data_IF_452823566287
#
_entry.id   IF_452823566287
#
_cell.length_a   1.000
_cell.length_b   1.000
_cell.length_c   1.000
_cell.angle_alpha   90.00
_cell.angle_beta   90.00
_cell.angle_gamma   90.00
#
_symmetry.space_group_name_H-M   'P 1'
#
loop_
_entity.id
_entity.type
_entity.pdbx_description
1 polymer ?
#
# COMPACT_ATOMS: atom_id res chain seq x y z
N UNK A 1 -15.62 22.78 34.10
CA UNK A 1 -14.17 23.25 33.84
C UNK A 1 -13.28 23.08 34.40
N UNK A 2 -12.28 22.26 34.50
CA UNK A 2 -11.06 22.64 34.42
C UNK A 2 -10.27 21.19 34.06
N UNK A 3 -9.59 21.24 33.14
CA UNK A 3 -9.12 19.15 32.57
C UNK A 3 -7.62 19.56 33.21
N UNK A 4 -7.02 18.56 33.20
CA UNK A 4 -5.42 18.66 32.98
C UNK A 4 -4.78 18.04 31.52
N UNK A 5 -4.61 19.05 30.86
CA UNK A 5 -2.78 18.66 30.06
C UNK A 5 -2.18 18.04 30.56
N UNK A 6 -1.26 17.42 29.98
CA UNK A 6 0.17 16.94 29.97
C UNK A 6 0.31 15.94 28.48
N UNK A 7 0.79 16.61 27.68
CA UNK A 7 1.94 16.75 26.95
C UNK A 7 2.90 15.06 26.70
N UNK A 8 2.90 14.69 25.33
CA UNK A 8 3.35 13.35 24.72
C UNK A 8 5.09 13.96 24.99
N UNK A 9 5.77 12.41 25.55
CA UNK A 9 7.16 12.55 25.59
C UNK A 9 7.57 11.27 24.90
N UNK A 10 7.82 11.52 23.34
CA UNK A 10 8.60 11.07 22.54
C UNK A 10 9.77 10.52 23.09
N UNK A 11 10.23 9.40 23.67
CA UNK A 11 11.63 8.62 23.91
C UNK A 11 12.14 7.96 23.06
N UNK A 12 13.03 8.40 21.99
CA UNK A 12 13.78 7.31 21.34
C UNK A 12 14.54 6.50 21.55
N UNK A 13 14.62 5.26 22.06
CA UNK A 13 15.56 4.56 22.50
C UNK A 13 16.34 4.25 21.64
N UNK A 14 17.67 4.43 21.17
CA UNK A 14 18.80 4.29 20.62
C UNK A 14 19.24 2.90 20.55
N UNK A 15 19.16 2.11 20.94
CA UNK A 15 20.10 0.59 21.79
C UNK A 15 20.76 0.31 20.30
N UNK A 16 22.00 0.72 20.34
CA UNK A 16 23.37 0.18 19.76
C UNK A 16 23.79 -0.78 20.52
N UNK A 17 23.41 -1.53 19.18
CA UNK A 17 23.91 -3.24 19.81
C UNK A 17 24.49 -3.94 18.28
N UNK A 18 25.93 -4.42 18.57
CA UNK A 18 26.76 -4.84 17.74
C UNK A 18 26.72 -5.79 17.53
N UNK A 19 25.73 -6.30 16.16
CA UNK A 19 25.50 -7.87 15.72
C UNK A 19 26.55 -8.55 15.46
N UNK A 20 26.82 -9.62 16.01
CA UNK A 20 27.88 -10.36 15.80
C UNK A 20 27.45 -11.46 14.40
N UNK A 21 27.95 -11.65 13.74
CA UNK A 21 26.86 -11.91 12.26
C UNK A 21 27.12 -13.61 12.12
N UNK A 22 26.26 -14.06 12.99
CA UNK A 22 26.13 -15.94 12.49
C UNK A 22 24.47 -15.83 12.96
N UNK A 23 24.00 -15.86 11.95
CA UNK A 23 22.40 -16.62 12.12
C UNK A 23 21.32 -17.24 10.86
N UNK A 24 21.28 -18.31 11.02
CA UNK A 24 20.66 -19.24 10.70
C UNK A 24 18.80 -18.31 10.34
N UNK A 25 18.28 -18.55 9.37
CA UNK A 25 17.26 -17.32 9.18
C UNK A 25 16.04 -18.26 10.07
N UNK A 26 15.79 -17.74 10.95
CA UNK A 26 14.73 -17.84 12.01
C UNK A 26 13.79 -17.46 11.64
N UNK A 27 12.60 -17.73 10.95
CA UNK A 27 11.21 -17.21 10.83
C UNK A 27 10.54 -16.67 11.90
N UNK A 28 10.05 -15.49 12.57
CA UNK A 28 9.15 -15.30 13.34
C UNK A 28 7.49 -15.64 12.77
N UNK A 29 6.98 -16.34 13.48
CA UNK A 29 5.50 -17.05 13.92
C UNK A 29 4.74 -15.91 14.72
N UNK A 30 3.66 -15.48 13.92
CA UNK A 30 2.81 -14.80 14.63
C UNK A 30 1.60 -14.79 14.81
N UNK A 31 1.14 -15.94 14.36
CA UNK A 31 -0.12 -17.40 14.58
C UNK A 31 -0.06 -17.52 15.84
N UNK A 32 0.99 -18.46 16.26
CA UNK A 32 1.28 -19.18 17.36
C UNK A 32 2.72 -18.90 18.52
N UNK A 33 1.53 -17.38 19.16
CA UNK A 33 2.75 -16.98 20.11
C UNK A 33 3.20 -17.94 21.43
N UNK A 34 4.31 -17.77 21.74
CA UNK A 34 5.01 -18.51 23.15
C UNK A 34 4.14 -17.78 24.52
N UNK A 35 4.29 -18.63 25.68
CA UNK A 35 3.29 -18.49 26.45
C UNK A 35 3.98 -16.86 27.34
N UNK A 36 4.81 -16.31 26.69
CA UNK A 36 4.97 -14.82 27.16
C UNK A 36 4.27 -13.91 26.33
N UNK A 37 3.42 -14.29 25.67
CA UNK A 37 2.61 -13.62 24.14
C UNK A 37 3.69 -12.88 23.64
N UNK A 38 4.57 -13.42 23.12
CA UNK A 38 5.59 -13.11 22.08
C UNK A 38 5.40 -13.57 21.04
N UNK A 39 5.77 -13.31 19.39
CA UNK A 39 5.76 -14.34 18.29
C UNK A 39 7.27 -14.78 18.73
N UNK A 40 6.47 -16.79 18.79
CA UNK A 40 7.60 -17.58 18.27
C UNK A 40 8.53 -17.58 17.32
N UNK A 41 10.05 -18.31 17.13
CA UNK A 41 11.17 -18.41 16.11
C UNK A 41 10.62 -19.75 15.95
N UNK A 42 10.62 -20.14 14.58
CA UNK A 42 10.80 -21.16 13.71
C UNK A 42 12.38 -21.56 13.37
N UNK A 43 13.07 -22.59 14.12
CA UNK A 43 13.85 -23.25 13.68
C UNK A 43 13.43 -24.40 13.05
N UNK A 44 15.00 -24.56 12.18
CA UNK A 44 14.83 -25.84 11.72
C UNK A 44 16.11 -26.82 12.38
N UNK A 45 15.73 -27.65 13.18
CA UNK A 45 16.66 -29.12 13.54
C UNK A 45 17.95 -29.52 12.65
N UNK A 46 18.86 -29.65 12.77
CA UNK A 46 20.09 -30.15 12.24
C UNK A 46 20.81 -31.37 13.19
N UNK A 47 20.00 -31.69 14.28
CA UNK A 47 20.23 -32.97 14.68
C UNK A 47 19.94 -34.45 13.98
N UNK A 48 20.72 -35.11 14.63
CA UNK A 48 20.80 -37.10 13.33
C UNK A 48 19.70 -37.54 13.72
N UNK A 49 18.81 -37.25 14.46
CA UNK A 49 18.17 -38.12 15.21
C UNK A 49 16.34 -37.42 13.96
N UNK A 50 16.68 -35.96 14.12
CA UNK A 50 15.60 -35.13 13.40
C UNK A 50 15.87 -34.08 12.83
N UNK A 51 16.78 -34.39 11.45
CA UNK A 51 17.26 -33.47 10.74
C UNK A 51 16.01 -33.54 10.15
N UNK A 52 15.93 -31.45 9.74
CA UNK A 52 15.03 -30.94 8.86
C UNK A 52 13.70 -30.77 9.63
N UNK A 53 13.42 -31.35 10.33
CA UNK A 53 12.46 -30.92 11.28
C UNK A 53 11.97 -29.73 12.10
N UNK A 54 11.11 -28.88 11.56
CA UNK A 54 11.38 -27.07 11.90
C UNK A 54 9.94 -27.36 13.84
N UNK A 55 10.45 -26.71 14.63
CA UNK A 55 10.42 -26.19 15.89
C UNK A 55 10.79 -24.98 16.28
N UNK A 56 8.91 -24.84 17.17
CA UNK A 56 9.04 -22.97 17.72
C UNK A 56 9.66 -23.15 18.95
N UNK A 57 10.43 -22.11 19.23
CA UNK A 57 10.97 -21.71 20.42
C UNK A 57 10.61 -20.13 20.68
N UNK A 58 10.52 -19.80 22.02
CA UNK A 58 10.64 -18.21 22.64
C UNK A 58 11.94 -17.51 22.05
N UNK A 59 11.72 -16.53 21.21
CA UNK A 59 12.63 -15.07 21.20
C UNK A 59 13.99 -15.01 22.32
N UNK A 60 12.69 -15.19 23.70
CA UNK A 60 13.77 -14.78 25.10
C UNK A 60 14.50 -16.08 25.96
N UNK A 61 14.25 -17.03 24.82
CA UNK A 61 14.70 -18.24 25.78
C UNK A 61 15.83 -18.31 26.48
N UNK A 62 17.10 -17.51 26.24
CA UNK A 62 18.24 -17.56 26.27
C UNK A 62 18.63 -16.32 26.98
N UNK A 63 17.93 -14.84 27.47
CA UNK A 63 18.73 -13.32 27.66
C UNK A 63 18.22 -13.48 29.11
N UNK A 64 17.50 -13.83 29.73
CA UNK A 64 17.51 -13.69 31.69
C UNK A 64 16.86 -14.95 32.37
N UNK A 65 18.04 -15.80 32.71
CA UNK A 65 17.91 -16.63 33.88
C UNK A 65 16.19 -16.55 34.50
N UNK A 66 15.69 -15.37 35.20
CA UNK A 66 14.78 -15.39 36.42
C UNK A 66 13.54 -15.53 35.92
N UNK A 67 13.35 -15.00 34.50
CA UNK A 67 12.44 -14.67 33.34
C UNK A 67 13.01 -15.61 31.78
N UNK A 68 12.94 -17.30 31.99
CA UNK A 68 13.18 -17.22 30.94
C UNK A 68 11.91 -18.45 30.22
N UNK A 69 10.84 -17.67 29.23
CA UNK A 69 9.99 -18.74 28.79
C UNK A 69 10.54 -19.97 28.65
N UNK A 70 10.34 -21.08 28.65
CA UNK A 70 10.46 -21.99 28.35
C UNK A 70 9.71 -22.87 27.12
N UNK A 71 9.08 -22.04 26.17
CA UNK A 71 8.54 -22.71 25.52
C UNK A 71 8.80 -23.49 24.22
N UNK A 72 8.72 -24.37 23.85
CA UNK A 72 9.08 -25.29 23.21
C UNK A 72 7.83 -26.31 22.11
N UNK A 73 7.77 -26.46 21.18
CA UNK A 73 6.96 -26.92 20.35
C UNK A 73 7.61 -27.68 18.62
N UNK A 74 7.34 -28.69 18.28
CA UNK A 74 7.27 -29.21 17.04
C UNK A 74 6.05 -28.67 15.76
N UNK A 75 6.76 -28.32 14.75
CA UNK A 75 5.42 -28.05 14.25
C UNK A 75 5.34 -28.99 13.22
N UNK A 76 3.85 -28.76 12.86
CA UNK A 76 2.99 -30.53 12.55
C UNK A 76 3.16 -29.97 11.11
N UNK A 77 3.34 -31.25 10.18
CA UNK A 77 3.07 -30.39 8.73
C UNK A 77 1.96 -30.22 8.42
N UNK A 78 0.63 -30.64 9.05
CA UNK A 78 -0.59 -29.90 8.83
C UNK A 78 -0.46 -28.26 8.82
N UNK A 79 -0.25 -28.13 9.82
CA UNK A 79 0.43 -26.38 10.07
C UNK A 79 1.23 -25.80 8.82
N UNK A 80 2.65 -26.79 8.22
CA UNK A 80 2.60 -26.66 7.16
C UNK A 80 1.88 -26.29 5.75
N UNK A 81 1.03 -27.53 5.98
CA UNK A 81 -0.19 -27.53 4.39
C UNK A 81 -1.26 -26.37 4.42
N UNK A 82 -1.48 -26.15 5.63
CA UNK A 82 -2.70 -25.04 5.88
C UNK A 82 -1.87 -23.80 5.52
N UNK A 83 -0.60 -23.90 6.00
CA UNK A 83 0.26 -22.18 6.07
C UNK A 83 0.08 -21.71 4.57
N UNK A 84 0.60 -23.04 3.77
CA UNK A 84 0.91 -23.02 2.10
C UNK A 84 -0.73 -22.66 1.58
N UNK A 85 -2.10 -23.26 1.74
CA UNK A 85 -3.35 -22.99 1.41
C UNK A 85 -3.30 -21.38 1.49
N UNK A 86 -3.07 -21.33 2.53
CA UNK A 86 -3.81 -19.69 3.09
C UNK A 86 -2.80 -18.97 2.39
N UNK A 87 -1.59 -18.92 2.12
CA UNK A 87 -0.98 -18.00 1.81
C UNK A 87 -1.37 -18.05 0.03
N UNK A 88 -1.34 -19.20 -0.90
CA UNK A 88 -2.11 -19.58 -1.61
C UNK A 88 -3.23 -18.53 -2.28
N UNK A 89 -4.48 -18.54 -0.94
CA UNK A 89 -5.63 -18.05 -1.55
C UNK A 89 -5.64 -16.73 -1.46
N UNK A 90 -4.85 -16.02 -0.45
CA UNK A 90 -4.38 -14.80 -0.30
C UNK A 90 -3.46 -14.24 -1.28
N UNK A 91 -2.38 -15.13 -2.25
CA UNK A 91 -1.90 -14.59 -3.36
C UNK A 91 -2.92 -14.36 -4.83
N UNK A 92 -4.04 -15.31 -4.65
CA UNK A 92 -4.93 -15.41 -5.35
C UNK A 92 -6.30 -14.25 -5.11
N UNK A 93 -5.92 -14.12 -4.09
CA UNK A 93 -7.36 -12.92 -3.66
C UNK A 93 -6.20 -11.53 -3.97
N UNK A 94 -5.35 -11.04 -3.99
CA UNK A 94 -4.09 -9.82 -4.26
C UNK A 94 -4.27 -9.97 -5.91
N UNK A 95 -4.34 -10.61 -6.35
CA UNK A 95 -4.33 -11.14 -8.30
C UNK A 95 -5.76 -10.52 -8.39
N UNK A 96 -6.97 -11.16 -7.68
CA UNK A 96 -8.05 -10.71 -8.47
C UNK A 96 -8.25 -9.24 -7.97
N UNK A 97 -7.93 -8.95 -7.03
CA UNK A 97 -7.81 -7.48 -6.67
C UNK A 97 -7.43 -6.57 -7.71
N UNK A 98 -5.74 -6.80 -7.70
CA UNK A 98 -5.14 -5.98 -9.08
C UNK A 98 -6.06 -6.39 -10.32
N UNK A 99 -6.54 -7.02 -10.91
CA UNK A 99 -7.40 -7.44 -11.99
C UNK A 99 -8.58 -6.55 -12.18
N UNK A 100 -9.13 -6.48 -10.70
CA UNK A 100 -10.54 -5.81 -10.52
C UNK A 100 -10.13 -3.86 -10.67
N UNK A 101 -8.98 -3.90 -9.85
CA UNK A 101 -8.21 -2.32 -10.29
C UNK A 101 -7.90 -2.04 -11.25
N UNK A 102 -7.39 -2.87 -12.32
CA UNK A 102 -7.41 -2.24 -13.48
C UNK A 102 -8.20 -1.97 -14.16
N UNK A 103 -9.53 -3.28 -14.73
CA UNK A 103 -10.83 -2.63 -15.20
C UNK A 103 -11.43 -1.48 -14.38
N UNK A 104 -11.13 -1.14 -13.06
CA UNK A 104 -12.23 0.21 -12.79
C UNK A 104 -11.08 1.59 -12.96
N UNK A 105 -10.19 0.96 -13.60
CA UNK A 105 -8.87 2.48 -14.13
C UNK A 105 -9.31 2.48 -15.50
N UNK A 106 -9.73 1.44 -16.24
CA UNK A 106 -9.90 1.39 -17.38
C UNK A 106 -11.20 1.83 -17.67
N UNK A 107 -12.02 1.83 -16.99
CA UNK A 107 -13.30 2.48 -17.22
C UNK A 107 -13.60 4.15 -16.79
N UNK A 108 -12.94 4.31 -15.43
CA UNK A 108 -12.73 5.83 -15.06
C UNK A 108 -11.84 6.39 -16.15
N UNK A 109 -10.59 5.77 -16.85
CA UNK A 109 -10.19 6.46 -18.35
C UNK A 109 -11.42 6.48 -18.80
N UNK A 110 -11.62 5.70 -19.69
CA UNK A 110 -12.84 5.79 -20.59
C UNK A 110 -13.89 6.95 -20.69
N UNK A 111 -14.14 6.73 -19.31
CA UNK A 111 -15.99 8.10 -19.04
C UNK A 111 -14.72 9.25 -19.06
N UNK A 112 -13.64 9.58 -18.13
CA UNK A 112 -12.82 11.36 -18.50
C UNK A 112 -12.33 11.48 -19.82
N UNK A 113 -12.19 10.46 -20.88
CA UNK A 113 -11.85 10.91 -22.23
C UNK A 113 -13.77 10.95 -22.86
N UNK A 114 -14.46 10.60 -22.62
CA UNK A 114 -15.86 11.12 -22.67
C UNK A 114 -16.17 12.30 -22.57
N UNK A 115 -15.89 12.55 -21.48
CA UNK A 115 -16.50 13.92 -20.51
C UNK A 115 -15.42 15.29 -21.31
N UNK A 116 -14.11 14.81 -21.56
CA UNK A 116 -13.17 15.89 -22.07
C UNK A 116 -13.35 16.10 -23.68
N UNK A 117 -13.74 14.92 -24.30
CA UNK A 117 -14.33 15.16 -25.85
C UNK A 117 -15.57 16.17 -25.90
N UNK A 118 -16.56 15.78 -24.74
CA UNK A 118 -17.74 16.56 -25.41
C UNK A 118 -17.43 17.87 -24.40
N UNK A 119 -16.50 18.14 -23.84
CA UNK A 119 -16.38 19.43 -23.35
C UNK A 119 -15.23 20.38 -24.28
N UNK A 120 -14.40 19.72 -25.21
CA UNK A 120 -13.68 20.20 -26.47
C UNK A 120 -14.20 20.42 -27.60
N UNK A 121 -15.36 19.74 -27.66
CA UNK A 121 -16.55 20.03 -28.64
C UNK A 121 -17.59 21.14 -27.91
N UNK A 122 -17.58 21.57 -26.79
CA UNK A 122 -18.45 22.87 -26.91
C UNK A 122 -17.73 23.69 -26.72
N UNK A 123 -16.26 24.01 -26.52
CA UNK A 123 -15.64 24.72 -26.72
C UNK A 123 -15.37 25.47 -28.03
N UNK A 124 -14.76 24.64 -28.59
CA UNK A 124 -15.68 25.15 -30.43
C UNK A 124 -16.31 25.40 -30.78
N UNK A 125 -17.21 25.10 -30.51
CA UNK A 125 -18.21 26.01 -30.74
C UNK A 125 -18.60 27.27 -30.12
N UNK A 126 -17.77 27.36 -29.29
CA UNK A 126 -18.45 28.66 -28.54
C UNK A 126 -16.82 29.58 -29.03
N UNK A 127 -15.85 28.77 -29.37
CA UNK A 127 -14.75 29.41 -30.30
C UNK A 127 -15.46 29.97 -31.45
N UNK A 128 -16.08 29.23 -32.14
CA UNK A 128 -16.42 29.51 -33.53
C UNK A 128 -17.31 30.49 -33.39
N UNK A 129 -18.47 30.72 -32.21
CA UNK A 129 -19.47 32.14 -32.64
C UNK A 129 -18.49 33.25 -32.08
N UNK A 130 -17.15 33.36 -31.19
CA UNK A 130 -16.46 34.22 -30.81
C UNK A 130 -15.92 35.15 -32.28
N UNK A 131 -14.86 33.87 -33.05
CA UNK A 131 -14.49 34.29 -34.36
C UNK A 131 -15.50 34.74 -35.23
N UNK A 132 -16.60 34.57 -35.42
CA UNK A 132 -18.12 35.05 -36.37
C UNK A 132 -18.09 36.54 -35.83
N UNK A 133 -18.43 36.37 -34.88
CA UNK A 133 -18.74 37.57 -34.17
C UNK A 133 -17.73 38.78 -33.81
N UNK A 134 -16.04 38.72 -34.47
CA UNK A 134 -15.34 39.24 -34.46
C UNK A 134 -15.29 39.87 -35.93
N UNK A 135 -15.16 38.52 -36.49
CA UNK A 135 -15.77 38.85 -37.94
C UNK A 135 -16.79 40.00 -38.81
N UNK A 136 -17.79 39.98 -38.29
CA UNK A 136 -19.04 41.04 -37.86
C UNK A 136 -18.43 42.76 -37.36
N UNK A 137 -17.70 42.44 -36.10
CA UNK A 137 -17.55 43.62 -35.73
C UNK A 137 -16.72 44.59 -36.70
N UNK A 138 -15.34 43.60 -37.25
CA UNK A 138 -14.56 43.99 -38.36
C UNK A 138 -15.36 44.54 -39.67
N UNK A 139 -16.03 43.79 -40.27
CA UNK A 139 -17.05 44.04 -40.88
C UNK A 139 -17.27 45.71 -40.96
N UNK A 140 -18.65 45.92 -39.79
CA UNK A 140 -18.92 46.84 -39.60
C UNK A 140 -18.49 48.18 -39.18
N UNK A 141 -16.88 48.11 -38.37
CA UNK A 141 -16.41 48.81 -38.11
C UNK A 141 -15.12 49.48 -39.75
N UNK A 142 -15.06 49.05 -40.91
CA UNK A 142 -14.81 49.03 -42.23
C UNK A 142 -15.61 49.68 -43.38
N UNK A 143 -16.84 49.15 -43.04
CA UNK A 143 -18.42 50.00 -43.65
C UNK A 143 -18.27 51.56 -42.75
N UNK A 144 -18.43 51.48 -41.48
CA UNK A 144 -18.33 53.06 -40.54
C UNK A 144 -17.13 53.74 -41.37
N UNK A 145 -15.96 53.24 -41.14
CA UNK A 145 -15.00 54.21 -42.10
C UNK A 145 -15.14 54.62 -43.41
N UNK A 146 -15.39 53.47 -44.37
CA UNK A 146 -15.30 54.28 -45.81
C UNK A 146 -16.67 55.23 -45.59
N UNK A 147 -18.07 54.82 -44.83
CA UNK A 147 -18.63 56.00 -44.97
C UNK A 147 -18.58 57.32 -44.16
N UNK A 148 -17.97 57.63 -43.55
CA UNK A 148 -16.83 58.95 -42.95
C UNK A 148 -16.26 59.13 -44.13
N UNK A 149 -15.65 58.53 -44.88
CA UNK A 149 -14.31 59.52 -45.81
C UNK A 149 -14.90 59.57 -47.12
N UNK A 150 -16.19 59.18 -47.21
CA UNK A 150 -17.64 59.83 -48.52
C UNK A 150 -18.19 60.91 -47.70
N UNK A 151 -18.27 61.28 -46.25
CA UNK A 151 -18.92 62.67 -45.96
C UNK A 151 -18.10 63.49 -46.04
#
# INVERSE_FOLDING_TARGET
MAGPSNASSSSTYTSNTRSKKIKSKSKLDFANPCDCGYPSRIWTSTTKDNPGKEFRVCPNSTDNPEIKCKFWEWVNEEDTVNKKKRDEVRAQSCEVRAQSCEVRIAIMDHDFNIYKKKTDEEFDKIIRKISSLKTYVIVLFMLFVVSLLRA
#
